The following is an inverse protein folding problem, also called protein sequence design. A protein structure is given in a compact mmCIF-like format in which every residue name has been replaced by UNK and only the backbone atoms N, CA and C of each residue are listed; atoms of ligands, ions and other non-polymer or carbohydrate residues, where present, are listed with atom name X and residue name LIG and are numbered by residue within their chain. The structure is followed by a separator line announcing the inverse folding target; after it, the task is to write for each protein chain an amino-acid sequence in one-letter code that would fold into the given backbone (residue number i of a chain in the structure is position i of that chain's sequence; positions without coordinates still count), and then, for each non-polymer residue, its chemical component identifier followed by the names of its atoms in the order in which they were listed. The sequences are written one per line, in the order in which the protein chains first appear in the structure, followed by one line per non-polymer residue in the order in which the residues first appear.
data_IF_044343291599
#
_entry.id   IF_044343291599
#
_cell.length_a   1.000
_cell.length_b   1.000
_cell.length_c   1.000
_cell.angle_alpha   90.00
_cell.angle_beta   90.00
_cell.angle_gamma   90.00
#
_symmetry.space_group_name_H-M   'P 1'
#
loop_
_entity.id
_entity.type
_entity.pdbx_description
1 polymer ?
#
# COMPACT_ATOMS: atom_id res chain seq x y z
N UNK A 1 13.20 -9.14 5.38
CA UNK A 1 13.15 -7.92 4.34
C UNK A 1 14.39 -7.11 4.69
N UNK A 2 15.13 -6.50 3.61
CA UNK A 2 16.11 -5.68 4.24
C UNK A 2 15.73 -4.04 4.46
N UNK A 3 16.33 -3.28 5.73
CA UNK A 3 16.04 -1.97 6.05
C UNK A 3 16.96 -1.09 5.35
N UNK A 4 16.64 -0.38 4.21
CA UNK A 4 17.55 0.84 4.03
C UNK A 4 17.72 1.82 4.45
N UNK A 5 16.49 2.42 5.69
CA UNK A 5 16.61 3.22 6.63
C UNK A 5 15.39 3.08 8.07
N UNK A 6 16.30 3.14 9.13
CA UNK A 6 16.02 3.02 10.23
C UNK A 6 14.94 3.90 10.65
N UNK A 7 14.15 4.15 10.12
CA UNK A 7 12.69 4.69 9.85
C UNK A 7 11.77 4.34 9.54
N UNK A 8 12.03 3.05 8.66
CA UNK A 8 10.91 2.37 7.93
C UNK A 8 10.12 1.64 8.83
N UNK A 9 10.87 0.78 9.96
CA UNK A 9 10.31 -0.16 10.39
C UNK A 9 9.24 0.41 11.82
N UNK A 10 9.25 1.28 12.46
CA UNK A 10 8.42 2.68 13.19
C UNK A 10 7.33 2.74 12.32
N UNK A 11 7.67 3.66 11.41
CA UNK A 11 6.27 3.97 10.39
C UNK A 11 5.18 2.60 9.94
N UNK A 12 6.30 1.42 9.29
CA UNK A 12 5.07 0.65 8.94
C UNK A 12 4.11 0.42 10.28
N UNK A 13 4.87 0.03 11.80
CA UNK A 13 3.97 -0.15 12.70
C UNK A 13 2.94 0.75 12.90
N UNK A 14 3.53 2.01 12.95
CA UNK A 14 2.32 3.26 12.83
C UNK A 14 1.05 3.25 12.33
N UNK A 15 1.69 2.83 11.12
CA UNK A 15 0.65 3.06 9.71
C UNK A 15 -0.22 1.91 9.78
N UNK A 16 0.11 0.53 10.25
CA UNK A 16 -0.61 -0.67 10.85
C UNK A 16 -1.89 -0.13 12.00
N UNK A 17 -0.48 0.12 12.79
CA UNK A 17 -2.06 0.53 14.21
C UNK A 17 -2.90 1.75 14.01
N UNK A 18 -2.44 2.45 12.99
CA UNK A 18 -3.60 3.99 12.59
C UNK A 18 -4.65 3.04 11.92
N UNK A 19 -4.46 2.10 10.96
CA UNK A 19 -5.57 1.63 10.12
C UNK A 19 -6.28 0.28 10.55
N UNK A 20 -5.39 -0.63 11.58
CA UNK A 20 -5.76 -1.98 12.12
C UNK A 20 -6.12 -1.90 13.46
N UNK A 21 -5.47 -0.81 14.23
CA UNK A 21 -5.48 -0.48 15.17
C UNK A 21 -4.80 -1.86 16.02
N UNK A 22 -4.54 -1.66 17.06
CA UNK A 22 -3.90 -3.01 17.67
C UNK A 22 -4.29 -4.28 17.88
N UNK A 23 -4.42 -5.05 16.57
CA UNK A 23 -4.80 -6.22 16.40
C UNK A 23 -3.82 -7.36 16.96
N UNK A 24 -4.25 -7.68 18.50
CA UNK A 24 -3.33 -8.74 19.18
C UNK A 24 -4.02 -9.98 18.46
N UNK A 25 -3.07 -11.52 18.55
CA UNK A 25 -3.67 -13.13 17.74
C UNK A 25 -4.55 -13.34 18.69
N UNK A 26 -5.09 -12.70 20.00
CA UNK A 26 -5.91 -12.99 21.06
C UNK A 26 -7.36 -12.51 21.11
N UNK A 27 -7.55 -11.60 19.92
CA UNK A 27 -8.86 -10.74 20.08
C UNK A 27 -10.25 -11.46 19.64
N UNK A 28 -11.24 -11.20 20.09
CA UNK A 28 -12.42 -11.69 19.63
C UNK A 28 -13.10 -11.56 18.50
N UNK A 29 -13.33 -12.26 18.07
CA UNK A 29 -14.78 -12.03 16.82
C UNK A 29 -15.93 -10.38 16.61
N UNK A 30 -15.73 -10.51 17.62
CA UNK A 30 -16.41 -8.96 18.06
C UNK A 30 -14.99 -7.67 17.67
N UNK A 31 -14.22 -7.84 18.32
CA UNK A 31 -13.25 -7.15 18.07
C UNK A 31 -12.73 -7.22 16.91
N UNK A 32 -12.75 -7.91 16.11
CA UNK A 32 -12.11 -7.94 14.38
C UNK A 32 -13.66 -7.69 13.66
N UNK A 33 -14.60 -7.68 13.94
CA UNK A 33 -15.42 -7.08 13.57
C UNK A 33 -15.44 -5.62 13.70
N UNK A 34 -15.73 -4.80 14.67
CA UNK A 34 -15.11 -3.54 14.89
C UNK A 34 -14.35 -2.96 14.43
N UNK A 35 -12.95 -3.44 14.00
CA UNK A 35 -11.54 -2.86 13.43
C UNK A 35 -12.01 -3.02 12.17
N UNK A 36 -12.89 -3.93 11.58
CA UNK A 36 -13.27 -4.26 10.21
C UNK A 36 -13.96 -3.47 9.98
N UNK A 37 -14.89 -2.13 10.21
CA UNK A 37 -15.94 -1.75 10.17
C UNK A 37 -15.34 0.08 10.18
N UNK A 38 -15.04 0.10 11.39
CA UNK A 38 -13.52 1.07 11.33
C UNK A 38 -12.94 1.83 10.42
N UNK A 39 -12.17 0.68 9.57
CA UNK A 39 -11.32 0.75 8.60
C UNK A 39 -12.28 1.15 7.47
N UNK A 40 -13.25 0.18 7.23
CA UNK A 40 -14.52 0.49 5.97
C UNK A 40 -14.56 2.36 5.93
N UNK A 41 -15.17 2.90 7.30
CA UNK A 41 -15.21 4.18 7.69
C UNK A 41 -14.63 4.64 7.27
N UNK A 42 -13.16 4.92 8.03
CA UNK A 42 -11.68 5.35 7.51
C UNK A 42 -11.45 5.86 6.00
N UNK A 43 -12.12 4.75 5.37
CA UNK A 43 -11.57 3.92 3.95
C UNK A 43 -12.89 5.18 2.88
N UNK A 44 -13.89 4.77 3.65
CA UNK A 44 -15.07 6.06 2.46
C UNK A 44 -14.84 7.37 2.84
N UNK A 45 -14.38 7.51 4.04
CA UNK A 45 -14.60 9.01 4.81
C UNK A 45 -13.11 10.07 4.09
N UNK A 46 -11.79 8.96 3.66
CA UNK A 46 -10.59 9.11 3.14
C UNK A 46 -10.43 9.58 1.36
N UNK A 47 -11.45 8.67 1.26
CA UNK A 47 -11.77 8.74 -0.18
C UNK A 47 -12.75 9.72 -0.75
N UNK A 48 -13.72 10.24 0.22
CA UNK A 48 -14.77 11.53 0.45
C UNK A 48 -14.01 12.76 0.52
N UNK A 49 -12.33 12.99 1.19
CA UNK A 49 -12.06 13.82 1.45
C UNK A 49 -11.02 13.93 0.10
N UNK A 50 -10.15 13.21 -0.44
CA UNK A 50 -10.04 13.04 -2.04
C UNK A 50 -10.59 13.52 -3.16
N UNK A 51 -11.61 13.38 -3.40
CA UNK A 51 -12.75 13.80 -4.19
C UNK A 51 -12.98 15.31 -3.88
N UNK A 52 -12.90 15.90 -3.05
CA UNK A 52 -12.99 17.09 -2.31
C UNK A 52 -11.65 18.31 -2.63
N UNK A 53 -11.18 17.63 -2.11
CA UNK A 53 -9.49 18.83 -1.37
C UNK A 53 -8.48 18.20 -2.50
N UNK A 54 -8.20 17.39 -3.35
CA UNK A 54 -7.29 17.16 -4.20
C UNK A 54 -7.63 15.94 -5.44
N UNK A 55 -9.07 16.44 -6.18
CA UNK A 55 -9.79 16.19 -7.10
C UNK A 55 -8.85 15.57 -8.12
N UNK A 56 -7.58 15.79 -8.49
CA UNK A 56 -6.40 15.19 -9.49
C UNK A 56 -5.99 13.64 -8.89
N UNK A 57 -6.23 13.22 -7.77
CA UNK A 57 -5.69 12.20 -7.01
C UNK A 57 -5.41 10.90 -8.23
N UNK A 58 -7.39 10.82 -8.94
CA UNK A 58 -6.78 9.64 -9.57
C UNK A 58 -5.69 9.51 -10.91
N UNK A 59 -5.59 10.58 -11.31
CA UNK A 59 -4.26 10.90 -12.38
C UNK A 59 -3.14 10.40 -11.36
N UNK A 60 -3.08 11.00 -10.36
CA UNK A 60 -1.75 10.55 -9.60
C UNK A 60 -1.51 8.71 -9.60
N UNK A 61 -2.32 8.09 -9.03
CA UNK A 61 -2.41 6.53 -8.89
C UNK A 61 -2.12 5.92 -10.28
N UNK A 62 -3.28 6.73 -11.18
CA UNK A 62 -2.52 6.47 -12.86
C UNK A 62 -1.60 6.12 -12.89
N UNK A 63 -0.98 7.36 -13.04
CA UNK A 63 0.84 7.86 -13.38
C UNK A 63 1.78 6.94 -12.20
N UNK A 64 1.52 6.39 -11.00
CA UNK A 64 1.98 5.50 -10.16
C UNK A 64 1.70 4.49 -10.63
N UNK A 65 0.57 3.83 -11.89
CA UNK A 65 0.71 2.56 -12.00
C UNK A 65 1.20 2.21 -12.71
N UNK A 66 1.73 3.47 -14.14
CA UNK A 66 1.98 3.75 -15.06
C UNK A 66 3.29 3.18 -14.90
N UNK A 67 3.99 3.66 -14.27
CA UNK A 67 5.39 4.27 -13.84
C UNK A 67 5.71 2.67 -13.20
N UNK A 68 4.99 1.77 -12.37
CA UNK A 68 5.59 1.17 -11.46
C UNK A 68 5.20 -0.12 -12.49
N UNK A 69 4.25 -0.56 -13.47
CA UNK A 69 4.05 -1.35 -14.78
C UNK A 69 5.33 -1.18 -15.74
N UNK A 70 5.82 0.15 -15.77
CA UNK A 70 6.80 0.43 -16.88
C UNK A 70 8.49 0.02 -15.94
N UNK A 71 8.33 -0.08 -15.02
CA UNK A 71 9.56 -0.50 -14.15
C UNK A 71 9.83 -1.90 -14.08
N UNK A 72 8.81 -2.54 -13.83
CA UNK A 72 8.68 -3.81 -13.31
C UNK A 72 8.25 -4.72 -14.45
N UNK A 73 7.57 -4.11 -15.37
CA UNK A 73 7.47 -5.14 -16.50
C UNK A 73 8.68 -5.12 -17.18
N UNK A 74 9.65 -4.43 -17.54
CA UNK A 74 10.90 -4.74 -18.10
C UNK A 74 11.50 -5.94 -17.67
N UNK A 75 11.19 -6.54 -16.29
CA UNK A 75 11.84 -8.06 -15.73
C UNK A 75 11.57 -9.27 -17.09
N UNK A 76 9.66 -8.84 -17.66
CA UNK A 76 9.26 -9.99 -17.40
C UNK A 76 10.00 -10.44 -19.21
N UNK A 77 10.77 -9.54 -19.83
CA UNK A 77 11.43 -9.74 -20.95
C UNK A 77 12.50 -11.22 -20.47
N UNK A 78 12.83 -11.02 -19.39
CA UNK A 78 13.94 -12.21 -19.03
C UNK A 78 13.61 -13.31 -18.44
N UNK A 79 12.40 -13.03 -17.68
CA UNK A 79 12.07 -14.32 -16.86
C UNK A 79 10.76 -14.76 -17.37
N UNK A 80 9.80 -14.55 -18.23
CA UNK A 80 8.61 -14.55 -18.52
C UNK A 80 7.66 -14.55 -17.60
N UNK A 81 7.42 -13.65 -16.45
CA UNK A 81 6.40 -13.78 -15.40
C UNK A 81 6.01 -12.51 -15.51
N UNK A 82 5.10 -11.74 -16.73
CA UNK A 82 4.61 -10.80 -17.07
C UNK A 82 3.14 -10.51 -16.00
N UNK A 83 2.73 -11.52 -15.72
CA UNK A 83 1.50 -11.35 -14.76
C UNK A 83 2.15 -11.05 -13.36
N UNK A 84 3.06 -11.65 -12.65
CA UNK A 84 3.59 -11.70 -11.41
C UNK A 84 3.94 -9.98 -11.73
N UNK A 85 4.71 -9.54 -13.09
CA UNK A 85 5.02 -8.02 -12.81
C UNK A 85 3.62 -7.00 -12.31
N UNK A 86 2.84 -6.96 -13.10
CA UNK A 86 2.12 -6.56 -12.97
C UNK A 86 0.95 -6.52 -12.05
N UNK A 87 1.04 -7.99 -10.82
CA UNK A 87 0.42 -7.53 -9.78
C UNK A 87 1.44 -6.79 -8.83
N UNK A 88 3.12 -6.75 -9.10
CA UNK A 88 3.85 -6.27 -8.34
C UNK A 88 3.29 -4.51 -8.26
N UNK A 89 2.90 -3.91 -9.30
CA UNK A 89 2.85 -2.55 -9.72
C UNK A 89 1.31 -2.22 -9.01
N UNK A 90 0.35 -2.94 -8.87
CA UNK A 90 -1.06 -2.99 -8.36
C UNK A 90 -0.71 -3.27 -7.06
N UNK A 91 -0.07 -3.68 -6.52
CA UNK A 91 0.06 -3.73 -5.18
C UNK A 91 0.62 -2.94 -4.36
N UNK A 92 1.79 -2.20 -5.13
CA UNK A 92 2.56 -0.95 -4.90
C UNK A 92 1.61 -0.01 -4.74
N UNK A 93 1.46 0.12 -5.69
CA UNK A 93 -0.19 1.49 -5.58
C UNK A 93 -1.03 1.28 -4.73
N UNK A 94 -1.56 -0.21 -4.51
CA UNK A 94 -2.62 -0.38 -2.91
C UNK A 94 -1.56 0.40 -2.12
N UNK A 95 -0.68 -0.41 -1.59
CA UNK A 95 0.07 0.06 0.00
C UNK A 95 0.52 1.66 -0.45
N UNK A 96 0.87 1.85 -1.27
CA UNK A 96 0.56 3.91 -1.20
C UNK A 96 -0.64 4.57 -1.24
N UNK A 97 -1.17 3.50 -1.28
CA UNK A 97 -3.20 4.42 -1.18
C UNK A 97 -3.06 4.32 0.62
N UNK A 98 -2.54 3.24 1.19
CA UNK A 98 -3.03 2.50 2.95
C UNK A 98 -1.92 3.49 3.27
N UNK A 99 -0.76 3.77 2.91
CA UNK A 99 0.10 4.29 3.67
C UNK A 99 -0.33 5.85 3.59
N UNK A 100 -0.81 6.55 2.39
CA UNK A 100 -1.61 7.97 2.47
C UNK A 100 -2.88 8.04 3.47
N UNK A 101 -3.84 7.13 3.72
CA UNK A 101 -4.33 7.16 4.26
C UNK A 101 -3.95 6.91 5.70
N UNK A 102 -3.26 5.98 6.15
CA UNK A 102 -2.56 6.23 7.82
C UNK A 102 -2.18 7.87 7.81
N UNK A 103 -0.88 8.22 6.63
CA UNK A 103 -0.74 9.70 7.12
C UNK A 103 -1.51 10.58 7.06
N UNK A 104 -2.82 10.38 6.87
CA UNK A 104 -3.89 11.41 6.73
C UNK A 104 -4.77 11.45 7.98
N UNK A 105 -4.85 9.86 8.46
CA UNK A 105 -5.37 9.91 9.84
C UNK A 105 -4.63 10.43 10.92
N UNK A 106 -3.55 10.24 10.71
CA UNK A 106 -2.07 10.88 11.53
C UNK A 106 -1.84 12.19 11.59
N UNK A 107 -2.45 12.75 10.52
CA UNK A 107 -2.56 14.80 10.88
C UNK A 107 -3.70 15.09 10.73
N UNK A 108 -4.60 14.65 11.61
CA UNK A 108 -6.05 14.71 11.90
C UNK A 108 -6.71 15.28 10.59
N UNK A 109 -6.75 14.20 10.02
CA UNK A 109 -7.49 13.85 8.40
C UNK A 109 -7.36 15.12 7.55
N UNK A 110 -5.86 15.26 7.18
CA UNK A 110 -5.50 16.27 6.54
C UNK A 110 -4.46 15.86 5.75
N UNK A 111 -4.18 15.98 4.58
CA UNK A 111 -2.67 15.92 3.57
C UNK A 111 -2.72 16.90 2.76
N UNK A 112 -0.94 17.04 2.71
CA UNK A 112 -0.55 18.09 1.80
C UNK A 112 0.13 17.30 0.39
N UNK A 113 0.53 18.11 -0.69
CA UNK A 113 1.18 16.93 -1.85
C UNK A 113 2.38 16.48 -1.08
N UNK A 114 3.26 17.71 -0.25
CA UNK A 114 4.54 17.17 -0.03
C UNK A 114 4.17 15.83 0.94
N UNK A 115 3.75 15.86 1.48
CA UNK A 115 2.38 14.08 2.39
C UNK A 115 3.04 13.13 1.04
N UNK A 116 2.31 13.50 0.23
CA UNK A 116 1.92 12.43 -0.63
C UNK A 116 3.33 12.20 -1.35
N UNK A 117 4.29 12.91 -1.80
CA UNK A 117 5.59 12.47 -2.50
C UNK A 117 6.56 11.94 -1.45
N UNK A 118 6.40 12.42 -0.27
CA UNK A 118 7.07 11.97 0.85
C UNK A 118 6.68 9.99 0.82
N UNK A 119 5.44 10.36 1.06
CA UNK A 119 4.98 8.92 1.44
C UNK A 119 5.25 8.02 -0.15
N UNK A 120 5.45 8.49 -1.36
CA UNK A 120 5.92 8.20 -2.60
C UNK A 120 7.28 7.94 -2.82
N UNK A 121 8.12 8.38 -2.40
CA UNK A 121 9.01 8.92 -2.02
C UNK A 121 9.98 7.23 -1.02
N UNK A 122 9.66 7.63 0.17
CA UNK A 122 9.91 6.46 1.33
C UNK A 122 9.72 4.85 0.66
N UNK A 123 8.41 4.53 0.09
CA UNK A 123 7.93 4.02 -0.90
C UNK A 123 9.34 3.36 -1.02
N UNK A 124 9.10 3.86 -2.61
CA UNK A 124 10.01 3.67 -3.33
C UNK A 124 11.44 3.04 -3.31
N UNK A 125 12.03 3.92 -2.30
CA UNK A 125 13.63 3.85 -1.71
C UNK A 125 13.11 2.45 -1.31
N UNK A 126 12.51 2.03 -0.13
CA UNK A 126 12.53 1.08 0.80
C UNK A 126 12.40 -0.48 -0.44
N UNK A 127 11.17 -0.12 -1.66
CA UNK A 127 11.27 -1.62 -1.91
C UNK A 127 11.99 -1.91 -3.43
N UNK A 128 12.47 -0.49 -4.04
CA UNK A 128 12.35 -0.31 -5.93
C UNK A 128 14.45 -0.95 -5.55
N UNK A 129 14.34 0.53 -4.96
CA UNK A 129 16.01 0.20 -4.41
C UNK A 129 16.72 -1.20 -3.53
N UNK A 130 15.79 -2.09 -3.07
CA UNK A 130 16.27 -3.01 -2.41
C UNK A 130 16.09 -4.39 -3.19
N UNK A 131 16.91 -5.39 -3.90
CA UNK A 131 17.06 -6.49 -4.26
C UNK A 131 16.35 -7.59 -3.86
N UNK A 132 16.30 -7.34 -2.50
CA UNK A 132 16.02 -8.91 -1.49
C UNK A 132 14.31 -8.46 -1.05
N UNK A 133 14.01 -6.84 -1.05
CA UNK A 133 12.75 -6.36 -1.15
C UNK A 133 11.85 -7.23 -2.44
N UNK A 134 12.61 -6.57 -3.40
CA UNK A 134 11.62 -7.14 -4.47
C UNK A 134 11.50 -7.87 -4.89
N UNK A 135 12.67 -9.12 -4.73
CA UNK A 135 12.63 -10.65 -4.42
C UNK A 135 11.67 -11.06 -3.74
N UNK A 136 11.63 -10.74 -2.50
CA UNK A 136 10.57 -11.04 -1.38
C UNK A 136 8.91 -10.62 -2.06
N UNK A 137 8.89 -9.64 -2.63
CA UNK A 137 7.80 -9.09 -3.15
C UNK A 137 7.11 -10.17 -4.58
N UNK A 138 7.76 -10.36 -5.45
CA UNK A 138 7.75 -11.23 -6.48
C UNK A 138 7.81 -12.53 -5.89
N UNK A 139 8.20 -13.09 -5.04
CA UNK A 139 7.50 -14.75 -4.59
C UNK A 139 6.24 -14.64 -3.61
N UNK A 140 5.90 -13.61 -3.01
CA UNK A 140 4.69 -13.24 -2.42
C UNK A 140 3.70 -13.47 -3.72
N UNK A 141 4.25 -12.50 -4.82
CA UNK A 141 3.13 -12.49 -5.83
C UNK A 141 2.77 -13.74 -7.21
N UNK A 142 3.94 -14.37 -6.85
CA UNK A 142 3.93 -15.77 -7.46
C UNK A 142 2.68 -16.97 -6.29
N UNK A 143 2.66 -16.30 -4.68
CA UNK A 143 1.36 -17.64 -4.40
C UNK A 143 -0.06 -17.10 -4.92
N UNK A 144 -0.48 -16.08 -5.83
CA UNK A 144 -1.51 -15.98 -6.40
C UNK A 144 -2.45 -15.54 -4.93
N UNK A 145 -2.04 -14.28 -4.85
CA UNK A 145 -2.79 -13.40 -3.90
C UNK A 145 -3.87 -12.89 -4.11
N UNK A 146 -4.34 -12.87 -5.09
CA UNK A 146 -5.50 -12.27 -5.69
C UNK A 146 -6.45 -13.73 -5.56
N UNK A 147 -6.11 -14.94 -5.26
CA UNK A 147 -7.35 -15.75 -4.63
C UNK A 147 -7.79 -15.66 -3.69
N UNK A 148 -7.24 -14.52 -2.79
CA UNK A 148 -7.35 -14.56 -1.14
C UNK A 148 -8.87 -13.48 -1.54
N UNK A 149 -8.50 -12.01 -2.57
CA UNK A 149 -9.22 -11.60 -2.96
C UNK A 149 -11.22 -12.05 -3.37
N UNK A 150 -10.97 -13.47 -3.85
CA UNK A 150 -12.12 -14.40 -4.31
C UNK A 150 -12.58 -14.96 -2.97
N UNK A 151 -12.49 -15.17 -2.06
CA UNK A 151 -13.27 -15.90 -1.04
C UNK A 151 -14.09 -14.88 -0.42
N UNK A 152 -14.46 -14.06 -0.80
CA UNK A 152 -15.67 -12.59 -0.08
C UNK A 152 -17.08 -12.81 -0.92
N UNK A 153 -16.71 -13.63 -1.85
CA UNK A 153 -18.18 -13.61 -2.73
C UNK A 153 -19.49 -14.51 -2.45
#
# INVERSE_FOLDING_TARGET
MERLRDDWEPHLLEAESLLYGDIGCSDSEEQCTKYKEQYAKNKQEFHTWLNTHMPDYEIWYEQLLVYFISTYFCGAVYDGEAYVKVQMAVVSVLLIHEFLMAQWLKNEKMLEMEDVVDTVYRYSRELEHSDPNLNLMEKLMRRDLLSWFKKDE
#
